data_IF_059013890267
#
_entry.id   IF_059013890267
#
_cell.length_a   1.000
_cell.length_b   1.000
_cell.length_c   1.000
_cell.angle_alpha   90.00
_cell.angle_beta   90.00
_cell.angle_gamma   90.00
#
_symmetry.space_group_name_H-M   'P 1'
#
loop_
_entity.id
_entity.type
_entity.pdbx_description
1 polymer ?
#
# COMPACT_ATOMS: atom_id res chain seq x y z
N UNK A 1 2.81 -21.59 -12.58
CA UNK A 1 3.16 -19.96 -12.34
C UNK A 1 4.58 -19.14 -11.41
N UNK A 2 4.71 -19.91 -10.20
CA UNK A 2 5.27 -19.50 -9.40
C UNK A 2 6.69 -19.80 -9.46
N UNK A 3 7.43 -21.08 -10.16
CA UNK A 3 8.51 -21.07 -10.76
C UNK A 3 9.01 -20.28 -12.27
N UNK A 4 8.14 -19.63 -12.41
CA UNK A 4 8.25 -18.08 -13.85
C UNK A 4 8.95 -17.29 -13.05
N UNK A 5 7.69 -16.43 -12.29
CA UNK A 5 7.92 -15.04 -11.47
C UNK A 5 9.19 -15.05 -10.75
N UNK A 6 9.54 -16.04 -9.93
CA UNK A 6 10.63 -16.22 -9.34
C UNK A 6 12.10 -16.04 -9.83
N UNK A 7 11.87 -16.67 -11.14
CA UNK A 7 13.23 -15.54 -11.89
C UNK A 7 13.16 -14.35 -12.89
N UNK A 8 12.15 -13.28 -12.41
CA UNK A 8 11.69 -12.37 -13.15
C UNK A 8 12.93 -11.74 -12.12
N UNK A 9 14.05 -10.51 -12.90
CA UNK A 9 14.40 -9.49 -12.31
C UNK A 9 13.48 -8.02 -12.12
N UNK A 10 13.46 -7.29 -10.94
CA UNK A 10 12.91 -6.16 -11.00
C UNK A 10 11.27 -6.30 -10.50
N UNK A 11 10.54 -4.74 -10.48
CA UNK A 11 9.27 -5.08 -10.21
C UNK A 11 8.39 -5.10 -11.34
N UNK A 12 7.50 -6.16 -11.02
CA UNK A 12 6.57 -6.73 -12.01
C UNK A 12 4.70 -7.12 -11.26
N UNK A 13 4.17 -5.31 -12.14
CA UNK A 13 2.74 -5.51 -11.11
C UNK A 13 1.95 -5.62 -12.49
N UNK A 14 0.79 -6.42 -12.77
CA UNK A 14 -0.12 -6.71 -13.77
C UNK A 14 -0.75 -7.80 -13.51
N UNK A 15 -2.17 -7.66 -14.61
CA UNK A 15 -3.23 -8.72 -14.75
C UNK A 15 -2.82 -9.43 -16.03
N UNK A 16 -3.45 -10.87 -16.09
CA UNK A 16 -3.07 -11.43 -17.10
C UNK A 16 -4.07 -11.92 -17.54
N UNK A 17 -4.75 -12.19 -18.70
CA UNK A 17 -6.04 -13.11 -18.71
C UNK A 17 -5.62 -14.11 -20.16
N UNK A 18 -6.17 -15.24 -19.90
CA UNK A 18 -5.82 -16.03 -20.99
C UNK A 18 -6.98 -16.50 -21.70
N UNK A 19 -6.90 -17.21 -23.22
CA UNK A 19 -7.88 -17.42 -23.49
C UNK A 19 -7.87 -19.26 -23.47
N UNK A 20 -6.84 -20.03 -23.20
CA UNK A 20 -6.80 -21.15 -22.74
C UNK A 20 -6.91 -21.01 -21.05
N UNK A 21 -7.65 -19.97 -20.36
CA UNK A 21 -8.03 -20.40 -19.25
C UNK A 21 -8.94 -19.13 -18.77
N UNK A 22 -9.79 -19.03 -19.66
CA UNK A 22 -11.28 -17.79 -19.69
C UNK A 22 -12.15 -17.26 -18.73
N UNK A 23 -11.67 -18.88 -17.69
CA UNK A 23 -12.88 -18.70 -16.69
C UNK A 23 -11.26 -17.81 -15.23
N UNK A 24 -10.26 -17.66 -15.34
CA UNK A 24 -9.60 -17.53 -14.67
C UNK A 24 -8.60 -15.79 -14.90
N UNK A 25 -8.38 -15.22 -13.74
CA UNK A 25 -7.50 -13.88 -13.62
C UNK A 25 -6.47 -13.76 -13.03
N UNK A 26 -5.51 -13.77 -13.42
CA UNK A 26 -4.20 -14.01 -13.24
C UNK A 26 -3.25 -12.54 -12.43
N UNK A 27 -3.77 -12.24 -10.73
CA UNK A 27 -2.77 -10.88 -10.35
C UNK A 27 -1.64 -11.14 -10.30
N UNK A 28 -0.43 -10.02 -10.32
CA UNK A 28 1.03 -10.53 -10.56
C UNK A 28 1.38 -9.32 -9.51
N UNK A 29 1.86 -9.22 -8.31
CA UNK A 29 2.83 -7.98 -7.82
C UNK A 29 4.09 -8.69 -7.02
N UNK A 30 5.20 -8.29 -7.83
CA UNK A 30 6.78 -8.38 -7.46
C UNK A 30 7.17 -6.66 -7.35
N UNK A 31 8.03 -6.67 -6.38
CA UNK A 31 8.69 -5.56 -5.45
C UNK A 31 7.22 -4.50 -5.09
N UNK A 32 7.57 -3.55 -4.77
CA UNK A 32 6.73 -2.42 -4.17
C UNK A 32 5.97 -1.61 -4.63
N UNK A 33 5.49 -2.34 -6.48
CA UNK A 33 4.44 -1.52 -7.08
C UNK A 33 3.13 -1.62 -6.49
N UNK A 34 2.16 -0.73 -6.59
CA UNK A 34 0.54 -0.75 -6.23
C UNK A 34 -0.17 -1.69 -7.01
N UNK A 35 -0.99 -2.58 -6.24
CA UNK A 35 -1.78 -3.61 -6.64
C UNK A 35 -3.19 -3.40 -5.90
N UNK A 36 -3.99 -2.61 -6.16
CA UNK A 36 -4.78 -2.06 -5.57
C UNK A 36 -6.23 -3.13 -6.03
N UNK A 37 -7.01 -3.47 -4.83
CA UNK A 37 -8.75 -4.55 -5.65
C UNK A 37 -9.41 -3.57 -4.83
N UNK A 38 -10.21 -3.53 -5.48
CA UNK A 38 -11.69 -2.74 -5.28
C UNK A 38 -12.84 -4.12 -5.21
N UNK A 39 -13.72 -4.24 -4.49
CA UNK A 39 -15.14 -5.41 -4.61
C UNK A 39 -16.28 -4.05 -4.79
N UNK A 40 -17.46 -4.61 -5.29
CA UNK A 40 -18.59 -3.88 -5.04
C UNK A 40 -19.88 -4.96 -5.38
N UNK A 41 -20.66 -5.27 -5.11
CA UNK A 41 -21.39 -6.38 -5.42
C UNK A 41 -21.07 -7.78 -6.52
N UNK A 42 -21.21 -7.59 -7.49
CA UNK A 42 -20.83 -8.49 -8.74
C UNK A 42 -19.39 -8.28 -9.47
N UNK A 43 -18.33 -7.38 -9.09
CA UNK A 43 -17.12 -6.15 -9.87
C UNK A 43 -16.37 -6.81 -9.10
N UNK A 44 -15.12 -6.78 -9.36
CA UNK A 44 -13.87 -6.63 -8.90
C UNK A 44 -13.28 -5.58 -10.01
N UNK A 45 -12.67 -4.71 -9.18
CA UNK A 45 -11.64 -3.47 -9.93
C UNK A 45 -10.04 -3.53 -9.40
N UNK A 46 -9.36 -3.08 -10.42
CA UNK A 46 -8.21 -3.20 -10.34
C UNK A 46 -7.60 -1.14 -10.37
N UNK A 47 -6.21 -0.95 -9.66
CA UNK A 47 -5.72 -0.34 -9.90
C UNK A 47 -4.47 0.20 -9.29
N UNK A 48 -3.68 0.61 -9.87
CA UNK A 48 -2.35 0.54 -8.85
C UNK A 48 -2.05 1.39 -7.89
N UNK A 49 -3.41 2.46 -7.67
CA UNK A 49 -3.31 3.30 -6.79
C UNK A 49 -4.83 3.66 -6.32
N UNK A 50 -4.67 3.34 -4.80
CA UNK A 50 -6.25 3.40 -4.23
C UNK A 50 -7.29 4.24 -4.92
N UNK A 51 -6.45 5.50 -5.25
CA UNK A 51 -7.46 6.98 -5.57
C UNK A 51 -8.15 6.53 -7.02
N UNK A 52 -7.18 5.42 -7.88
CA UNK A 52 -8.32 4.89 -8.74
C UNK A 52 -9.62 4.49 -9.00
N UNK A 53 -9.81 4.19 -7.74
CA UNK A 53 -11.12 2.98 -7.11
C UNK A 53 -11.95 3.54 -6.24
N UNK A 54 -11.38 4.88 -5.54
CA UNK A 54 -12.44 5.80 -4.89
C UNK A 54 -13.76 6.39 -5.36
N UNK A 55 -14.46 6.36 -6.80
CA UNK A 55 -15.71 6.49 -7.28
C UNK A 55 -16.36 4.97 -7.57
N UNK A 56 -15.79 4.00 -7.25
CA UNK A 56 -16.38 2.69 -7.93
C UNK A 56 -16.18 1.93 -6.66
N UNK A 57 -15.54 1.84 -5.83
CA UNK A 57 -15.37 1.19 -4.66
C UNK A 57 -14.92 1.81 -3.01
N UNK A 58 -16.08 1.64 -2.44
CA UNK A 58 -15.75 2.12 -0.72
C UNK A 58 -14.50 1.12 0.20
N UNK A 59 -14.56 0.41 -0.26
CA UNK A 59 -13.37 -0.82 0.33
C UNK A 59 -12.24 -1.30 -0.92
N UNK A 60 -10.99 -1.44 -0.62
CA UNK A 60 -10.00 -1.73 -1.14
C UNK A 60 -9.24 -2.69 -0.48
N UNK A 61 -8.80 -3.73 -0.66
CA UNK A 61 -7.31 -4.57 -0.78
C UNK A 61 -6.09 -4.66 -1.09
N UNK A 62 -5.02 -3.74 -0.75
CA UNK A 62 -4.19 -3.74 -1.45
C UNK A 62 -3.17 -5.48 -1.38
N UNK A 63 -3.32 -5.49 -2.65
CA UNK A 63 -2.45 -7.49 -3.03
C UNK A 63 -0.80 -7.31 -1.96
N UNK A 64 -0.68 -7.92 -1.24
CA UNK A 64 0.98 -8.18 -0.54
C UNK A 64 1.93 -8.38 -1.65
N UNK A 65 3.19 -7.34 -0.98
CA UNK A 65 4.69 -7.93 -1.62
C UNK A 65 4.79 -9.21 -2.04
N UNK A 66 5.66 -9.20 -3.38
CA UNK A 66 6.20 -10.86 -3.95
C UNK A 66 4.82 -11.55 -3.72
N UNK A 67 3.59 -11.49 -4.18
CA UNK A 67 2.76 -12.36 -4.37
C UNK A 67 2.12 -12.26 -5.75
N UNK A 68 1.59 -13.22 -6.14
CA UNK A 68 0.38 -13.24 -7.10
C UNK A 68 -1.02 -13.83 -6.46
N UNK A 69 -2.21 -13.37 -6.75
CA UNK A 69 -3.51 -14.08 -7.03
C UNK A 69 -4.22 -14.63 -8.18
N UNK A 70 -5.03 -15.36 -7.59
CA UNK A 70 -5.84 -16.33 -8.56
C UNK A 70 -7.11 -15.87 -8.39
N UNK A 71 -7.84 -15.28 -9.64
CA UNK A 71 -9.28 -14.98 -9.32
C UNK A 71 -10.56 -16.22 -10.23
N UNK A 72 -11.10 -16.71 -9.62
CA UNK A 72 -11.91 -17.86 -10.70
C UNK A 72 -13.51 -16.76 -10.67
N UNK A 73 -13.52 -16.36 -12.31
CA UNK A 73 -14.69 -16.11 -12.70
C UNK A 73 -16.01 -16.61 -12.74
N UNK A 74 -16.01 -18.26 -12.52
CA UNK A 74 -17.05 -19.23 -12.83
C UNK A 74 -17.14 -19.48 -11.55
N UNK A 75 -16.98 -19.19 -10.25
CA UNK A 75 -16.95 -19.15 -9.03
C UNK A 75 -18.55 -18.49 -8.15
N UNK A 76 -19.28 -19.25 -7.65
CA UNK A 76 -20.56 -18.45 -6.94
C UNK A 76 -19.93 -17.13 -6.20
N UNK A 77 -18.59 -17.37 -5.29
CA UNK A 77 -18.35 -16.19 -5.06
C UNK A 77 -16.66 -15.98 -5.94
N UNK A 78 -17.07 -14.37 -5.77
CA UNK A 78 -15.73 -14.53 -6.46
C UNK A 78 -14.45 -14.65 -5.34
N UNK A 79 -13.75 -15.56 -5.21
CA UNK A 79 -12.72 -15.70 -4.47
C UNK A 79 -11.53 -15.02 -4.95
N UNK A 80 -10.37 -14.78 -3.77
CA UNK A 80 -9.18 -14.22 -4.87
C UNK A 80 -8.43 -15.15 -4.00
N UNK A 81 -7.49 -16.06 -4.32
CA UNK A 81 -6.00 -16.76 -3.68
C UNK A 81 -4.67 -15.96 -3.80
N UNK A 82 -4.56 -15.78 -2.98
CA UNK A 82 -2.96 -15.09 -3.01
C UNK A 82 -2.09 -16.35 -2.60
N UNK A 83 -1.26 -16.00 -3.42
CA UNK A 83 0.25 -17.13 -2.97
C UNK A 83 1.12 -16.47 -3.17
N UNK A 84 2.37 -16.77 -2.04
CA UNK A 84 3.86 -16.16 -2.32
C UNK A 84 4.19 -16.36 -3.87
N UNK A 85 5.08 -15.62 -4.39
CA UNK A 85 6.64 -15.40 -5.36
C UNK A 85 7.48 -16.60 -4.61
N UNK A 86 7.87 -15.94 -3.82
CA UNK A 86 9.28 -17.02 -2.99
C UNK A 86 8.90 -17.74 -1.69
N UNK A 87 7.64 -17.23 -1.09
CA UNK A 87 7.66 -18.16 -0.15
C UNK A 87 6.49 -19.30 0.09
N UNK A 88 6.49 -19.90 0.60
CA UNK A 88 4.67 -20.72 1.06
C UNK A 88 3.67 -20.02 1.43
N UNK A 89 2.84 -18.79 1.49
CA UNK A 89 2.19 -17.70 1.86
C UNK A 89 1.24 -18.18 0.92
N UNK A 90 0.15 -18.58 1.88
CA UNK A 90 -0.93 -18.66 1.17
C UNK A 90 -2.10 -17.72 1.59
N UNK A 91 -3.31 -17.20 0.91
CA UNK A 91 -4.17 -16.84 1.83
C UNK A 91 -5.71 -16.55 0.63
N UNK A 92 -6.64 -16.92 1.39
CA UNK A 92 -7.89 -16.82 0.42
C UNK A 92 -8.44 -15.09 1.00
N UNK A 93 -8.65 -13.98 0.23
CA UNK A 93 -8.73 -13.10 0.60
C UNK A 93 -10.91 -13.34 1.09
N UNK A 94 -10.63 -12.57 2.34
CA UNK A 94 -12.25 -12.12 2.39
C UNK A 94 -12.31 -10.76 2.72
N UNK A 95 -13.83 -10.25 2.66
CA UNK A 95 -14.61 -9.45 2.84
C UNK A 95 -13.96 -8.40 3.82
N UNK A 96 -13.64 -8.98 4.97
CA UNK A 96 -12.90 -8.56 6.34
C UNK A 96 -11.39 -7.93 5.99
N UNK A 97 -11.09 -8.32 4.99
CA UNK A 97 -9.53 -7.88 4.64
C UNK A 97 -9.71 -6.68 3.66
N UNK A 98 -10.67 -6.47 3.38
CA UNK A 98 -10.82 -4.91 2.92
C UNK A 98 -10.90 -3.66 3.83
N UNK A 99 -10.05 -3.02 3.21
CA UNK A 99 -10.14 -1.47 3.99
C UNK A 99 -11.11 -0.76 3.37
N UNK A 100 -11.51 0.12 4.23
CA UNK A 100 -12.37 1.43 3.81
C UNK A 100 -11.12 2.11 3.25
N UNK A 101 -11.49 2.69 2.01
CA UNK A 101 -11.23 3.73 1.72
C UNK A 101 -11.12 5.27 2.25
N UNK A 102 -9.99 5.72 2.88
CA UNK A 102 -9.93 6.93 3.49
C UNK A 102 -10.71 8.47 2.73
N UNK A 103 -9.45 7.76 1.31
CA UNK A 103 -9.74 8.66 1.03
C UNK A 103 -10.90 9.16 -0.18
N UNK A 104 -11.02 10.58 -0.12
CA UNK A 104 -12.61 10.97 -0.62
C UNK A 104 -12.36 11.45 -2.01
N UNK A 105 -13.21 11.26 -3.33
CA UNK A 105 -13.07 12.17 -4.57
C UNK A 105 -12.54 13.48 -4.29
N UNK A 106 -13.33 14.32 -3.03
CA UNK A 106 -12.59 15.55 -2.97
C UNK A 106 -11.11 15.62 -3.12
N UNK A 107 -10.61 14.62 -2.13
CA UNK A 107 -9.15 14.71 -2.01
C UNK A 107 -8.08 14.03 -3.12
N UNK A 108 -8.90 13.84 -4.70
CA UNK A 108 -8.61 13.85 -5.76
C UNK A 108 -8.62 14.97 -6.30
N UNK A 109 -9.40 15.66 -6.27
CA UNK A 109 -10.02 16.67 -7.03
C UNK A 109 -9.22 17.99 -6.84
N UNK A 110 -8.67 18.62 -7.91
CA UNK A 110 -7.46 19.76 -8.50
C UNK A 110 -8.49 21.06 -7.33
N UNK A 111 -9.85 20.91 -6.79
CA UNK A 111 -9.92 22.02 -5.99
C UNK A 111 -9.95 23.42 -7.20
N UNK A 112 -9.58 24.87 -6.64
CA UNK A 112 -9.15 25.74 -7.56
C UNK A 112 -8.29 25.86 -7.92
N UNK A 113 -7.13 24.71 -7.97
CA UNK A 113 -6.01 24.88 -8.94
C UNK A 113 -6.35 24.67 -10.46
N UNK A 114 -5.19 24.72 -10.96
CA UNK A 114 -5.29 24.66 -12.73
C UNK A 114 -4.94 22.87 -13.34
N UNK A 115 -3.78 23.18 -12.20
CA UNK A 115 -3.05 21.57 -12.42
C UNK A 115 -2.54 20.70 -11.18
N UNK A 116 -2.82 20.18 -11.03
CA UNK A 116 -2.78 19.06 -10.40
C UNK A 116 -1.53 19.26 -9.37
N UNK A 117 -0.23 19.28 -10.18
CA UNK A 117 1.08 19.47 -10.08
C UNK A 117 1.28 20.91 -8.59
N UNK A 118 0.53 21.71 -9.19
CA UNK A 118 -0.01 23.33 -8.80
C UNK A 118 -0.21 23.50 -6.95
N UNK A 119 -1.48 22.09 -7.20
CA UNK A 119 -2.27 21.84 -5.97
C UNK A 119 -0.77 21.05 -4.83
N UNK A 120 -0.46 20.30 -5.37
CA UNK A 120 0.53 19.22 -4.91
C UNK A 120 1.89 20.22 -4.21
N UNK A 121 2.20 21.25 -4.83
CA UNK A 121 3.19 22.13 -4.28
C UNK A 121 2.62 23.09 -3.40
N UNK A 122 1.52 23.49 -3.46
CA UNK A 122 1.08 24.33 -2.31
C UNK A 122 0.75 23.62 -1.51
N UNK A 123 0.57 22.47 -1.39
CA UNK A 123 0.10 21.48 0.01
C UNK A 123 0.72 21.04 0.59
N UNK A 124 2.09 21.12 0.08
CA UNK A 124 3.48 20.13 0.67
C UNK A 124 4.01 20.99 1.66
N UNK A 125 3.45 22.29 1.94
CA UNK A 125 4.15 23.18 3.05
C UNK A 125 3.03 22.11 4.41
N UNK A 126 1.51 22.01 4.40
CA UNK A 126 0.77 21.29 5.20
C UNK A 126 1.04 19.86 5.37
N UNK A 127 1.35 19.23 4.41
CA UNK A 127 1.96 17.63 4.54
C UNK A 127 3.11 17.76 5.50
N UNK A 128 3.92 18.28 5.31
CA UNK A 128 5.44 18.25 6.06
C UNK A 128 5.72 18.39 7.19
N UNK A 129 4.53 19.51 7.42
CA UNK A 129 4.21 20.23 8.68
C UNK A 129 3.35 19.17 9.40
N UNK A 130 2.73 18.39 9.30
CA UNK A 130 1.74 17.39 9.89
C UNK A 130 1.93 15.97 10.11
N UNK A 131 3.22 15.85 8.76
CA UNK A 131 3.77 14.59 9.17
C UNK A 131 5.25 15.44 10.15
N UNK A 132 5.90 16.11 10.18
CA UNK A 132 6.55 16.58 11.98
C UNK A 132 5.97 16.86 13.01
N UNK A 133 4.58 16.94 12.77
CA UNK A 133 4.14 16.85 14.15
C UNK A 133 3.63 15.67 15.03
N UNK A 134 3.45 14.43 13.40
CA UNK A 134 3.46 13.48 13.57
C UNK A 134 4.27 12.60 14.13
N UNK A 135 5.73 12.87 14.20
CA UNK A 135 6.60 11.97 14.76
C UNK A 135 7.36 12.81 15.61
N UNK A 136 7.53 14.02 15.76
CA UNK A 136 8.49 15.06 16.39
C UNK A 136 7.57 15.75 17.87
N UNK A 137 7.92 15.39 18.95
CA UNK A 137 6.77 16.67 19.76
C UNK A 137 8.13 17.21 19.67
N UNK A 138 7.38 19.05 20.21
CA UNK A 138 8.01 19.86 20.30
C UNK A 138 8.29 19.62 22.01
N UNK A 139 9.47 20.25 22.36
CA UNK A 139 9.88 20.86 23.86
C UNK A 139 9.95 22.63 24.42
N UNK A 140 8.96 23.06 23.93
CA UNK A 140 8.81 24.16 24.25
C UNK A 140 9.66 25.10 25.10
N UNK A 141 10.38 23.95 26.35
CA UNK A 141 10.75 24.83 27.52
C UNK A 141 12.75 24.78 27.12
N UNK A 142 13.10 24.61 26.07
CA UNK A 142 14.29 23.41 26.19
C UNK A 142 15.17 23.73 24.30
N UNK A 143 14.37 23.87 23.72
CA UNK A 143 14.43 24.38 21.87
C UNK A 143 14.97 22.90 21.65
N UNK A 144 14.49 21.81 22.19
CA UNK A 144 14.48 20.57 21.63
C UNK A 144 13.47 19.83 21.25
N UNK A 145 13.54 18.98 20.13
CA UNK A 145 12.69 17.99 19.56
C UNK A 145 12.47 17.05 19.81
N UNK A 146 11.88 16.00 20.00
CA UNK A 146 12.17 14.61 20.68
C UNK A 146 10.87 13.68 19.53
N UNK A 147 11.49 12.80 19.26
CA UNK A 147 11.26 11.89 18.12
C UNK A 147 9.69 11.08 19.06
N UNK A 148 8.30 10.66 18.57
CA UNK A 148 7.89 9.93 19.46
C UNK A 148 8.12 8.60 19.07
N UNK A 149 8.68 7.93 20.03
CA UNK A 149 9.06 6.91 19.86
C UNK A 149 8.39 5.55 19.22
N UNK A 150 6.72 5.49 20.33
CA UNK A 150 6.43 4.53 19.89
C UNK A 150 5.61 4.58 18.55
N UNK A 151 5.41 5.60 17.88
CA UNK A 151 5.26 5.91 16.46
C UNK A 151 6.28 5.08 15.25
N UNK A 152 7.39 4.94 15.75
CA UNK A 152 8.30 4.65 15.29
C UNK A 152 8.72 2.84 14.72
N UNK A 153 8.42 2.55 15.75
CA UNK A 153 8.25 0.70 16.15
C UNK A 153 9.44 0.50 15.82
N UNK A 154 10.76 1.49 16.80
CA UNK A 154 12.25 1.50 16.94
C UNK A 154 12.19 0.20 18.21
N UNK A 155 13.31 -0.84 17.95
CA UNK A 155 13.40 -1.86 19.21
C UNK A 155 13.48 -1.03 20.52
N UNK A 156 12.97 -1.52 21.57
CA UNK A 156 13.40 -0.60 22.80
C UNK A 156 15.10 -0.95 23.43
N UNK A 157 15.51 -1.58 23.02
CA UNK A 157 16.92 -1.57 22.86
C UNK A 157 17.75 -0.93 22.01
N UNK A 158 17.42 -0.51 20.90
CA UNK A 158 17.95 0.40 20.16
C UNK A 158 18.16 1.61 20.46
N UNK A 159 16.37 2.07 20.98
CA UNK A 159 16.09 3.37 21.19
C UNK A 159 17.08 3.83 22.51
N UNK A 160 17.44 2.52 23.32
CA UNK A 160 18.15 2.81 24.62
C UNK A 160 19.63 3.18 24.39
N UNK A 161 19.93 2.67 23.47
CA UNK A 161 21.38 2.85 22.58
C UNK A 161 21.28 4.25 21.74
N UNK A 162 20.67 4.85 21.37
CA UNK A 162 20.27 5.76 20.93
C UNK A 162 20.25 7.05 21.63
N UNK A 163 20.15 6.70 23.15
CA UNK A 163 19.92 7.68 24.25
C UNK A 163 20.86 7.86 24.77
N UNK A 164 21.61 6.85 24.95
CA UNK A 164 22.74 6.76 25.82
C UNK A 164 23.90 7.25 25.02
N UNK A 165 23.69 7.73 23.32
CA UNK A 165 24.87 8.13 22.30
C UNK A 165 25.80 6.97 21.93
N UNK A 166 25.48 5.82 21.88
CA UNK A 166 26.33 4.60 21.78
C UNK A 166 26.00 4.29 20.28
N UNK A 167 25.44 5.14 19.36
CA UNK A 167 25.35 4.85 17.94
C UNK A 167 25.87 5.92 17.40
N UNK A 168 26.64 5.31 16.61
CA UNK A 168 28.31 5.91 15.61
C UNK A 168 27.22 6.23 13.97
N UNK A 169 27.00 5.23 13.97
CA UNK A 169 25.96 5.56 11.98
C UNK A 169 25.06 4.86 12.40
N UNK A 170 24.09 5.95 11.11
CA UNK A 170 22.79 5.03 10.37
C UNK A 170 22.87 4.99 9.27
N UNK A 171 23.07 4.24 8.55
CA UNK A 171 23.33 3.35 7.62
C UNK A 171 21.51 3.78 6.71
N UNK A 172 21.26 4.08 5.77
CA UNK A 172 20.32 4.14 4.91
C UNK A 172 19.73 3.75 3.70
#
# INVERSE_FOLDING_TARGET
IQKKLINIVGSLTGIILSDENPGKVLLIKKGNQGMFLGKNDDRIYFSSDAYGLVDDCDRVYNLDDDCFGIIELDSKELGIEVNGISSSFEKRIKDEDYSKVIITSRDVSKKSFKHYLLKEIYETKDIVESTILRYIKPDFNKEHYFLKGDLLRIDKELLTKFKANEIDEIVI
#
